data_IF_258620931057
#
_entry.id   IF_258620931057
#
_cell.length_a   1.000
_cell.length_b   1.000
_cell.length_c   1.000
_cell.angle_alpha   90.00
_cell.angle_beta   90.00
_cell.angle_gamma   90.00
#
_symmetry.space_group_name_H-M   'P 1'
#
loop_
_entity.id
_entity.type
_entity.pdbx_description
1 polymer ?
#
# COMPACT_ATOMS: atom_id res chain seq x y z
N UNK A 1 -17.41 -6.67 0.39
CA UNK A 1 -17.51 -7.86 -0.08
C UNK A 1 -16.79 -8.25 -1.57
N UNK A 2 -16.87 -7.17 -2.53
CA UNK A 2 -15.74 -7.51 -3.53
C UNK A 2 -14.10 -7.73 -3.24
N UNK A 3 -13.37 -7.15 -2.17
CA UNK A 3 -12.88 -7.69 -1.09
C UNK A 3 -12.77 -9.76 -1.09
N UNK A 4 -13.94 -9.44 -0.53
CA UNK A 4 -14.15 -11.21 0.37
C UNK A 4 -14.25 -12.05 -1.11
N UNK A 5 -14.67 -11.46 -2.00
CA UNK A 5 -14.49 -12.24 -3.45
C UNK A 5 -13.33 -12.50 -4.33
N UNK A 6 -12.51 -11.34 -4.16
CA UNK A 6 -10.95 -11.18 -4.32
C UNK A 6 -10.43 -11.92 -3.52
N UNK A 7 -10.60 -12.18 -2.21
CA UNK A 7 -9.50 -13.09 -1.53
C UNK A 7 -10.07 -14.71 -1.73
N UNK A 8 -11.55 -14.97 -1.98
CA UNK A 8 -11.69 -16.41 -2.16
C UNK A 8 -11.60 -16.74 -3.90
N UNK A 9 -11.19 -15.73 -4.65
CA UNK A 9 -10.74 -16.20 -6.16
C UNK A 9 -9.33 -16.47 -6.24
N UNK A 10 -8.18 -15.83 -5.19
CA UNK A 10 -7.19 -16.36 -4.61
C UNK A 10 -6.86 -17.35 -4.48
N UNK A 11 -7.41 -17.93 -3.16
CA UNK A 11 -7.69 -19.13 -2.88
C UNK A 11 -7.94 -20.38 -3.71
N UNK A 12 -8.88 -19.94 -4.58
CA UNK A 12 -8.52 -21.11 -5.55
C UNK A 12 -7.88 -21.18 -7.03
N UNK A 13 -7.05 -20.24 -7.02
CA UNK A 13 -6.39 -20.15 -7.75
C UNK A 13 -4.53 -20.03 -6.84
N UNK A 14 -5.00 -21.26 -6.17
CA UNK A 14 -3.95 -21.27 -4.85
C UNK A 14 -2.62 -20.20 -4.67
N UNK A 15 -2.74 -19.25 -4.15
CA UNK A 15 -2.35 -18.12 -3.65
C UNK A 15 -2.71 -18.12 -2.18
N UNK A 16 -1.49 -17.90 -1.79
CA UNK A 16 -1.99 -18.25 0.33
C UNK A 16 -2.36 -16.53 0.45
N UNK A 17 -3.73 -16.79 0.64
CA UNK A 17 -4.46 -15.70 1.31
C UNK A 17 -5.56 -16.26 2.55
N UNK A 18 -5.20 -15.27 3.93
CA UNK A 18 -6.32 -15.24 4.75
C UNK A 18 -7.77 -14.75 3.95
N UNK A 19 -8.60 -16.00 3.42
CA UNK A 19 -10.06 -15.89 3.20
C UNK A 19 -11.07 -15.55 4.19
N UNK A 20 -12.00 -14.81 3.95
CA UNK A 20 -13.15 -14.95 5.15
C UNK A 20 -14.20 -16.25 4.68
N UNK A 21 -14.49 -16.88 6.13
CA UNK A 21 -15.10 -18.30 6.10
C UNK A 21 -16.35 -17.52 6.04
N UNK A 22 -16.94 -18.39 5.26
CA UNK A 22 -18.17 -18.19 4.70
C UNK A 22 -19.81 -19.03 5.58
N UNK A 23 -20.47 -18.61 5.81
CA UNK A 23 -21.69 -19.07 7.01
C UNK A 23 -23.03 -19.10 6.08
N UNK A 24 -23.59 -20.10 5.67
CA UNK A 24 -24.27 -20.42 4.90
C UNK A 24 -24.63 -19.30 3.47
N UNK A 25 -22.74 -19.52 2.86
CA UNK A 25 -23.12 -19.11 2.00
C UNK A 25 -22.48 -17.36 2.01
N UNK A 26 -22.65 -17.01 3.18
CA UNK A 26 -22.18 -15.70 3.09
C UNK A 26 -21.14 -15.12 3.56
N UNK A 27 -19.89 -14.38 3.45
CA UNK A 27 -18.84 -13.92 4.25
C UNK A 27 -19.14 -12.64 5.03
N UNK A 28 -20.04 -11.86 4.72
CA UNK A 28 -20.21 -10.54 5.25
C UNK A 28 -21.56 -10.75 6.20
N UNK A 29 -21.28 -10.75 7.13
CA UNK A 29 -22.37 -11.18 8.46
C UNK A 29 -23.28 -9.59 9.11
N UNK A 30 -24.53 -9.83 9.34
CA UNK A 30 -24.95 -8.76 10.24
C UNK A 30 -25.35 -9.35 11.59
N UNK A 31 -25.52 -8.73 12.05
CA UNK A 31 -25.59 -8.70 13.88
C UNK A 31 -26.14 -7.52 14.70
N UNK A 32 -27.77 -7.29 14.80
CA UNK A 32 -27.38 -5.85 15.32
C UNK A 32 -27.45 -4.46 14.89
N UNK A 33 -27.57 -5.00 13.29
CA UNK A 33 -27.03 -3.39 13.10
C UNK A 33 -25.58 -3.18 12.74
N UNK A 34 -24.36 -4.53 13.25
CA UNK A 34 -23.17 -4.42 12.67
C UNK A 34 -22.84 -5.39 11.98
N UNK A 35 -21.65 -4.75 10.79
CA UNK A 35 -21.04 -6.34 9.68
C UNK A 35 -20.08 -6.10 10.23
N UNK A 36 -19.83 -7.90 10.27
CA UNK A 36 -18.57 -8.22 10.76
C UNK A 36 -18.39 -9.38 9.56
N UNK A 37 -17.15 -9.67 9.77
CA UNK A 37 -16.16 -10.50 8.57
C UNK A 37 -15.41 -12.14 9.42
N UNK A 38 -15.92 -13.16 9.51
CA UNK A 38 -14.66 -14.36 10.40
C UNK A 38 -13.47 -14.81 9.32
N UNK A 39 -12.83 -14.66 9.82
CA UNK A 39 -10.94 -15.33 9.24
C UNK A 39 -10.42 -16.36 10.13
N UNK A 40 -9.71 -17.25 9.59
CA UNK A 40 -9.14 -18.40 10.19
C UNK A 40 -8.23 -17.40 10.93
N UNK A 41 -7.79 -17.93 12.06
CA UNK A 41 -6.31 -17.67 12.39
C UNK A 41 -5.40 -18.35 12.29
N UNK A 42 -4.67 -17.74 11.50
CA UNK A 42 -3.41 -17.72 10.63
C UNK A 42 -2.27 -17.49 12.12
N UNK A 43 -1.13 -18.55 12.02
CA UNK A 43 0.26 -18.05 12.58
C UNK A 43 1.10 -18.50 11.92
N UNK A 44 2.38 -17.43 11.72
CA UNK A 44 3.35 -17.28 11.38
C UNK A 44 4.41 -16.44 12.42
N UNK A 45 5.39 -16.51 11.81
CA UNK A 45 6.67 -15.38 12.49
C UNK A 45 6.38 -14.47 11.33
N UNK A 46 6.99 -12.88 11.33
CA UNK A 46 6.61 -12.04 10.30
C UNK A 46 7.80 -12.51 9.03
N UNK A 47 7.39 -12.01 8.11
CA UNK A 47 8.73 -12.14 6.62
C UNK A 47 9.73 -10.96 6.78
N UNK A 48 10.27 -12.02 6.27
CA UNK A 48 11.98 -11.18 6.71
C UNK A 48 12.65 -10.64 5.14
N UNK A 49 12.36 -9.47 4.77
CA UNK A 49 12.86 -8.83 3.80
C UNK A 49 14.27 -9.02 3.09
N UNK A 50 14.90 -9.06 4.11
CA UNK A 50 16.49 -9.57 3.84
C UNK A 50 16.48 -10.84 3.60
N UNK A 51 15.95 -11.86 3.83
CA UNK A 51 15.88 -13.15 3.00
C UNK A 51 15.66 -13.24 1.87
N UNK A 52 16.79 -13.61 1.28
CA UNK A 52 16.17 -13.60 -0.95
C UNK A 52 15.61 -14.68 -0.52
N UNK A 53 15.57 -16.24 -0.26
CA UNK A 53 14.45 -17.58 -0.71
C UNK A 53 12.82 -16.80 -0.21
N UNK A 54 12.52 -15.97 1.22
CA UNK A 54 11.41 -15.60 1.25
C UNK A 54 11.23 -14.51 0.26
N UNK A 55 12.11 -13.56 -0.22
CA UNK A 55 11.50 -12.80 -1.30
C UNK A 55 11.13 -13.36 -2.43
N UNK A 56 12.10 -14.23 -2.92
CA UNK A 56 11.81 -15.05 -4.47
C UNK A 56 10.26 -15.61 -4.16
N UNK A 57 10.07 -16.04 -3.22
CA UNK A 57 8.93 -16.96 -2.83
C UNK A 57 7.80 -16.19 -2.68
N UNK A 58 7.56 -14.61 -2.24
CA UNK A 58 7.04 -13.75 -1.86
C UNK A 58 6.61 -13.23 -3.47
N UNK A 59 7.48 -13.24 -4.19
CA UNK A 59 7.38 -12.83 -5.62
C UNK A 59 6.21 -13.30 -6.39
N UNK A 60 7.15 -14.56 -6.52
CA UNK A 60 6.16 -16.01 -7.09
C UNK A 60 4.62 -15.45 -6.73
N UNK A 61 4.32 -15.43 -5.52
CA UNK A 61 2.85 -15.40 -4.87
C UNK A 61 2.26 -14.26 -5.65
N UNK A 62 3.55 -13.03 -5.94
CA UNK A 62 2.70 -11.52 -6.22
C UNK A 62 2.63 -12.25 -7.69
N UNK A 63 3.38 -12.43 -8.23
CA UNK A 63 2.96 -12.77 -9.89
C UNK A 63 1.85 -13.45 -10.17
N UNK A 64 1.44 -14.87 -9.28
CA UNK A 64 0.02 -15.12 -9.20
C UNK A 64 -1.16 -14.40 -8.77
N UNK A 65 -1.09 -13.63 -7.51
CA UNK A 65 -2.11 -12.57 -7.44
C UNK A 65 -2.57 -11.58 -8.08
N UNK A 66 -1.29 -11.60 -9.44
CA UNK A 66 -1.66 -10.09 -10.00
C UNK A 66 -2.58 -10.89 -11.12
N UNK A 67 -1.64 -11.74 -11.24
CA UNK A 67 -2.42 -12.75 -12.77
C UNK A 67 -4.20 -13.21 -12.40
N UNK A 68 -4.74 -13.69 -11.29
CA UNK A 68 -5.89 -13.75 -10.64
C UNK A 68 -6.38 -11.99 -11.09
N UNK A 69 -5.55 -10.75 -10.64
CA UNK A 69 -6.19 -9.20 -10.14
C UNK A 69 -6.70 -8.79 -11.70
N UNK A 70 -5.81 -9.30 -12.98
CA UNK A 70 -5.76 -9.14 -13.88
C UNK A 70 -7.34 -9.54 -15.01
N UNK A 71 -7.31 -10.64 -14.13
CA UNK A 71 -8.85 -11.13 -14.58
C UNK A 71 -10.09 -10.35 -14.73
N UNK A 72 -10.29 -9.75 -13.84
CA UNK A 72 -11.08 -8.06 -13.50
C UNK A 72 -11.01 -7.32 -12.50
N UNK A 73 -11.56 -6.11 -12.88
CA UNK A 73 -11.08 -4.72 -11.65
C UNK A 73 -12.53 -5.07 -10.74
N UNK A 74 -11.89 -4.44 -9.55
CA UNK A 74 -12.95 -4.31 -8.52
C UNK A 74 -14.41 -2.71 -9.14
N UNK A 75 -15.40 -2.67 -9.08
CA UNK A 75 -16.13 -1.96 -9.29
C UNK A 75 -16.24 -0.69 -8.79
N UNK A 76 -16.36 -1.37 -7.06
CA UNK A 76 -17.16 -0.18 -6.07
C UNK A 76 -15.67 0.46 -5.06
N UNK A 77 -14.71 -0.43 -5.42
CA UNK A 77 -13.67 -0.26 -4.38
C UNK A 77 -12.19 0.63 -5.27
N UNK A 78 -11.87 1.45 -4.72
CA UNK A 78 -11.09 2.92 -5.30
C UNK A 78 -10.08 2.16 -6.33
N UNK A 79 -9.62 2.98 -6.98
CA UNK A 79 -8.45 2.76 -7.99
C UNK A 79 -7.61 4.14 -7.26
N UNK A 80 -6.19 3.82 -7.38
CA UNK A 80 -4.88 4.34 -6.96
C UNK A 80 -5.09 5.49 -7.70
N UNK A 81 -5.00 6.89 -7.43
CA UNK A 81 -4.97 8.01 -8.45
C UNK A 81 -4.85 9.30 -7.33
N UNK A 82 -4.25 10.28 -8.12
CA UNK A 82 -4.02 11.70 -7.16
C UNK A 82 -5.27 12.35 -6.63
N UNK A 83 -6.14 12.11 -6.95
CA UNK A 83 -7.36 12.77 -6.48
C UNK A 83 -7.60 12.41 -4.78
N UNK A 84 -7.42 11.17 -4.97
CA UNK A 84 -8.03 10.24 -4.13
C UNK A 84 -6.74 10.47 -2.77
N UNK A 85 -5.50 10.18 -2.91
CA UNK A 85 -4.56 10.06 -2.26
C UNK A 85 -3.82 11.46 -1.82
N UNK A 86 -4.15 12.33 -2.85
CA UNK A 86 -3.79 14.28 -2.36
C UNK A 86 -4.23 15.05 -2.31
N UNK A 87 -5.27 15.13 -3.21
CA UNK A 87 -6.07 16.12 -3.59
C UNK A 87 -7.20 16.24 -2.32
N UNK A 88 -8.29 15.34 -2.34
CA UNK A 88 -8.56 14.93 -1.06
C UNK A 88 -8.32 15.24 0.22
N UNK A 89 -6.99 14.47 0.66
CA UNK A 89 -6.47 14.80 1.86
C UNK A 89 -6.21 16.02 2.28
N UNK A 90 -5.45 17.32 0.77
CA UNK A 90 -5.31 18.06 1.13
C UNK A 90 -5.99 18.61 1.38
N UNK A 91 -7.69 18.45 1.14
CA UNK A 91 -8.44 19.53 1.38
C UNK A 91 -8.84 19.12 3.07
N UNK A 92 -9.39 18.11 3.41
CA UNK A 92 -9.06 17.58 4.93
C UNK A 92 -8.11 18.37 5.49
N UNK A 93 -7.17 18.42 5.60
CA UNK A 93 -5.78 19.23 6.01
C UNK A 93 -5.68 21.04 6.01
N UNK A 94 -6.68 21.17 5.36
CA UNK A 94 -7.05 23.07 5.30
C UNK A 94 -8.33 22.86 6.30
N UNK A 95 -8.72 22.06 7.00
CA UNK A 95 -10.30 22.19 7.53
C UNK A 95 -9.32 21.71 8.83
N UNK A 96 -8.71 20.73 9.34
CA UNK A 96 -7.95 20.03 10.01
C UNK A 96 -8.04 20.83 11.48
N UNK A 97 -8.35 20.58 12.50
CA UNK A 97 -7.99 21.26 14.09
C UNK A 97 -6.50 20.69 14.44
N UNK A 98 -6.46 19.31 14.01
CA UNK A 98 -5.30 18.83 14.71
C UNK A 98 -3.79 19.29 14.59
N UNK A 99 -3.92 20.07 13.21
CA UNK A 99 -2.81 20.85 13.15
C UNK A 99 -2.61 21.62 13.79
N UNK A 100 -1.50 22.19 14.77
CA UNK A 100 -1.14 23.45 15.50
C UNK A 100 -1.60 24.48 14.71
N UNK A 101 -2.16 25.95 14.99
CA UNK A 101 -2.10 26.72 14.08
C UNK A 101 -0.95 27.50 13.36
N UNK A 102 0.07 27.46 14.47
CA UNK A 102 1.14 27.96 14.14
C UNK A 102 2.06 27.02 13.27
N UNK A 103 2.16 25.87 12.79
CA UNK A 103 2.42 24.85 11.95
C UNK A 103 1.78 24.90 10.88
N UNK A 104 0.33 25.22 11.12
CA UNK A 104 -0.56 25.00 9.67
C UNK A 104 -0.04 25.19 8.12
N UNK A 105 0.43 26.37 7.83
CA UNK A 105 0.60 27.11 7.15
C UNK A 105 1.99 26.55 6.11
N UNK A 106 3.11 26.32 7.19
CA UNK A 106 3.95 25.46 6.80
C UNK A 106 4.13 23.87 6.34
N UNK A 107 3.15 23.30 6.85
CA UNK A 107 2.66 22.07 6.79
C UNK A 107 1.85 22.03 5.33
N UNK A 108 0.92 22.92 5.43
CA UNK A 108 0.12 23.12 4.14
C UNK A 108 1.01 23.45 2.95
N UNK A 109 2.32 24.01 2.76
CA UNK A 109 3.03 25.05 2.20
C UNK A 109 3.71 23.29 1.45
N UNK A 110 4.14 22.86 2.41
CA UNK A 110 4.61 21.67 2.70
C UNK A 110 4.22 20.15 1.43
N UNK A 111 2.89 20.44 1.71
CA UNK A 111 2.07 19.29 1.30
C UNK A 111 1.72 19.69 0.08
N UNK A 112 1.77 21.12 -0.01
CA UNK A 112 1.33 21.42 -2.08
C UNK A 112 3.13 21.24 -2.66
N UNK A 113 4.10 21.71 -2.25
CA UNK A 113 4.99 21.19 -2.62
C UNK A 113 5.39 19.93 -3.36
N UNK A 114 4.88 18.79 -2.33
CA UNK A 114 4.70 17.43 -2.09
C UNK A 114 3.89 16.68 -3.37
N UNK A 115 2.71 17.37 -3.48
CA UNK A 115 1.55 17.30 -4.59
C UNK A 115 2.23 18.00 -6.04
N UNK A 116 3.00 19.16 -6.05
CA UNK A 116 3.52 19.51 -7.11
C UNK A 116 4.24 18.40 -7.80
N UNK A 117 5.28 18.10 -6.86
CA UNK A 117 6.24 16.87 -7.19
C UNK A 117 5.64 15.84 -7.76
N UNK A 118 4.60 15.38 -6.74
CA UNK A 118 4.49 13.71 -7.32
C UNK A 118 3.71 13.84 -8.59
N UNK A 119 2.60 15.40 -8.82
CA UNK A 119 2.11 15.23 -9.82
C UNK A 119 2.71 15.34 -11.51
N UNK A 120 4.17 15.82 -11.54
CA UNK A 120 5.28 16.40 -12.49
C UNK A 120 5.12 14.73 -12.83
N UNK A 121 5.70 13.68 -12.24
CA UNK A 121 5.98 12.20 -12.04
C UNK A 121 5.09 11.74 -12.25
N UNK A 122 3.84 11.30 -11.85
CA UNK A 122 3.17 10.63 -11.67
C UNK A 122 2.26 10.36 -13.31
N UNK A 123 2.34 9.12 -13.63
CA UNK A 123 1.93 8.65 -14.73
C UNK A 123 0.37 7.76 -14.69
N UNK A 124 -0.09 7.60 -15.91
CA UNK A 124 -1.27 6.52 -15.78
C UNK A 124 -1.78 5.77 -17.26
N UNK A 125 -0.44 5.87 -17.24
CA UNK A 125 -0.36 4.32 -18.73
C UNK A 125 0.09 2.96 -18.30
N UNK A 126 0.27 2.90 -17.39
CA UNK A 126 0.55 1.51 -16.77
C UNK A 126 -0.70 0.82 -16.59
N UNK A 127 -0.96 -0.63 -16.76
CA UNK A 127 -2.21 -1.57 -16.77
C UNK A 127 -2.63 -1.45 -14.74
N UNK A 128 -3.96 -1.59 -15.19
CA UNK A 128 -4.42 -1.23 -14.16
C UNK A 128 -5.01 -2.80 -13.64
N UNK A 129 -4.50 -3.29 -12.32
CA UNK A 129 -5.25 -4.25 -11.67
C UNK A 129 -5.53 -4.56 -10.30
N UNK A 130 -6.28 -5.67 -9.89
CA UNK A 130 -6.72 -5.57 -8.36
C UNK A 130 -5.60 -5.96 -7.49
N UNK A 131 -5.30 -5.55 -6.68
CA UNK A 131 -4.17 -5.44 -5.94
C UNK A 131 -4.53 -6.14 -4.69
N UNK A 132 -3.58 -6.24 -3.75
CA UNK A 132 -3.49 -6.79 -2.10
C UNK A 132 -3.63 -4.87 -1.51
N UNK A 133 -2.63 -3.69 -2.31
CA UNK A 133 -3.08 -2.42 -2.14
C UNK A 133 -2.29 -2.03 -0.79
N UNK A 134 -1.85 -3.10 0.09
CA UNK A 134 -1.11 -2.70 1.32
C UNK A 134 0.06 -3.68 2.02
N UNK A 135 0.58 -4.13 0.76
CA UNK A 135 1.65 -5.43 1.01
C UNK A 135 2.63 -5.10 1.42
N UNK A 136 3.01 -4.73 2.92
CA UNK A 136 4.34 -4.71 3.40
C UNK A 136 4.51 -5.93 4.34
N UNK A 137 5.85 -6.07 4.75
CA UNK A 137 6.39 -6.96 5.43
C UNK A 137 5.46 -7.44 6.73
N UNK A 138 4.40 -6.24 7.01
CA UNK A 138 3.68 -7.10 8.27
C UNK A 138 2.57 -7.53 7.88
N UNK A 139 2.19 -7.95 6.55
CA UNK A 139 0.86 -8.21 6.44
C UNK A 139 1.70 -9.45 5.58
N UNK A 140 2.35 -9.98 5.76
CA UNK A 140 2.66 -11.48 5.05
C UNK A 140 3.65 -12.07 6.35
N UNK A 141 3.00 -12.82 6.67
CA UNK A 141 3.02 -14.21 7.52
C UNK A 141 3.66 -15.49 7.02
N UNK A 142 5.23 -15.97 8.03
CA UNK A 142 5.75 -17.08 7.00
C UNK A 142 5.27 -18.00 8.32
N UNK A 143 5.13 -19.33 7.13
CA UNK A 143 5.01 -20.47 7.86
C UNK A 143 4.93 -21.39 6.73
N UNK A 144 6.57 -22.30 7.17
CA UNK A 144 6.51 -23.11 5.59
C UNK A 144 6.10 -22.55 4.27
N UNK A 145 5.99 -20.77 3.99
CA UNK A 145 5.61 -20.41 2.79
C UNK A 145 4.82 -18.91 3.56
N UNK A 146 4.74 -18.21 2.55
CA UNK A 146 3.98 -16.95 3.00
C UNK A 146 2.76 -17.18 3.14
N UNK A 147 1.78 -15.94 3.90
CA UNK A 147 0.72 -16.09 3.77
C UNK A 147 0.01 -14.92 3.96
N UNK A 148 0.00 -14.01 2.82
CA UNK A 148 -0.83 -12.73 2.89
C UNK A 148 -2.36 -12.85 3.59
N UNK A 149 -2.37 -11.49 4.49
CA UNK A 149 -3.23 -11.28 5.44
C UNK A 149 -3.55 -9.41 5.22
N UNK A 150 -4.87 -9.14 5.52
CA UNK A 150 -5.11 -7.83 5.54
C UNK A 150 -5.47 -7.24 4.10
N UNK A 151 -6.56 -7.80 3.55
CA UNK A 151 -6.52 -7.25 2.33
C UNK A 151 -8.05 -6.16 2.49
N UNK A 152 -7.96 -5.90 3.78
CA UNK A 152 -8.76 -4.59 3.79
C UNK A 152 -8.51 -2.97 2.77
N UNK A 153 -7.26 -2.90 2.70
CA UNK A 153 -7.24 -1.71 1.53
C UNK A 153 -6.61 -2.70 0.03
N UNK A 154 -7.05 -3.93 -0.03
CA UNK A 154 -7.65 -4.02 -1.67
C UNK A 154 -8.59 -2.90 -2.53
N UNK A 155 -7.36 -2.88 -3.85
CA UNK A 155 -8.13 -1.90 -4.44
C UNK A 155 -7.14 -2.03 -6.18
N UNK A 156 -8.07 -1.11 -7.13
CA UNK A 156 -6.95 -0.74 -8.56
C UNK A 156 -5.70 -0.31 -8.58
N UNK A 157 -5.03 -0.49 -9.38
CA UNK A 157 -4.07 -0.03 -9.17
C UNK A 157 -2.43 -0.26 -10.26
N UNK A 158 -1.33 -0.27 -10.37
CA UNK A 158 -0.09 -0.65 -10.60
C UNK A 158 0.32 -2.19 -10.10
N UNK A 159 0.74 -2.81 -10.51
CA UNK A 159 1.24 -3.77 -10.10
C UNK A 159 2.76 -3.41 -9.12
N UNK A 160 3.32 -2.40 -9.28
CA UNK A 160 4.05 -2.04 -8.76
C UNK A 160 4.15 -1.93 -7.20
N UNK A 161 2.95 -1.22 -6.66
CA UNK A 161 2.30 -0.95 -5.54
C UNK A 161 2.54 -1.97 -4.57
N UNK A 162 2.03 -3.49 -4.60
CA UNK A 162 2.07 -4.00 -4.06
C UNK A 162 3.96 -4.70 -3.53
N UNK A 163 4.44 -4.48 -5.01
CA UNK A 163 6.16 -4.70 -4.80
C UNK A 163 6.82 -3.94 -4.35
N UNK A 164 6.80 -2.75 -4.25
CA UNK A 164 7.92 -1.76 -3.31
C UNK A 164 7.93 -1.46 -2.38
N UNK A 165 6.67 -1.88 -1.65
CA UNK A 165 6.55 -1.59 -0.10
C UNK A 165 7.00 -2.84 0.87
N UNK A 166 7.86 -3.97 0.14
CA UNK A 166 8.55 -4.79 1.10
C UNK A 166 9.65 -4.06 0.49
N UNK A 167 10.18 -3.42 0.23
CA UNK A 167 11.85 -2.75 -0.23
C UNK A 167 12.00 -1.88 1.36
N UNK A 168 13.88 -2.03 1.62
CA UNK A 168 13.87 -1.68 2.20
C UNK A 168 15.42 -1.46 2.50
N UNK A 169 16.34 -1.15 3.16
CA UNK A 169 17.85 -0.57 3.23
C UNK A 169 17.95 0.89 2.29
N UNK A 170 19.26 0.68 1.72
CA UNK A 170 19.64 1.74 0.44
C UNK A 170 19.00 1.26 -0.32
N UNK A 171 19.76 2.18 -1.90
CA UNK A 171 19.56 2.16 -3.27
C UNK A 171 19.43 0.63 -3.45
N UNK A 172 21.33 0.23 -3.31
CA UNK A 172 22.09 -0.94 -4.03
C UNK A 172 20.78 -2.24 -2.79
N UNK A 173 20.71 -2.22 -2.53
CA UNK A 173 19.66 -3.18 -1.44
C UNK A 173 18.69 -3.19 -2.39
N UNK A 174 17.49 -2.57 -2.08
CA UNK A 174 16.13 -2.20 -2.57
C UNK A 174 16.53 -2.50 -3.93
N UNK A 175 17.54 -2.36 -5.00
CA UNK A 175 17.20 -2.87 -6.49
C UNK A 175 18.19 -4.59 -6.30
N UNK A 176 18.66 -4.73 -5.39
CA UNK A 176 18.46 -6.13 -5.77
C UNK A 176 17.22 -7.27 -4.80
N UNK A 177 16.94 -6.65 -3.82
CA UNK A 177 15.65 -7.40 -3.71
C UNK A 177 14.40 -7.02 -4.45
N UNK A 178 14.31 -5.34 -5.48
CA UNK A 178 13.38 -6.07 -6.56
C UNK A 178 13.50 -6.43 -7.62
N UNK A 179 14.80 -6.55 -7.80
CA UNK A 179 15.25 -7.56 -9.30
C UNK A 179 14.50 -9.02 -8.90
N UNK A 180 15.08 -9.60 -7.59
CA UNK A 180 15.18 -10.85 -7.16
C UNK A 180 12.87 -11.15 -7.34
N UNK A 181 12.38 -9.82 -6.69
CA UNK A 181 10.97 -10.05 -6.67
C UNK A 181 10.45 -10.02 -7.80
N UNK A 182 11.06 -9.50 -9.15
CA UNK A 182 10.46 -9.01 -10.28
C UNK A 182 10.75 -10.37 -11.41
N UNK A 183 12.14 -11.45 -10.96
CA UNK A 183 12.29 -12.52 -11.65
C UNK A 183 11.54 -13.68 -11.22
N UNK A 184 11.06 -13.79 -10.10
CA UNK A 184 10.23 -14.49 -9.17
C UNK A 184 8.47 -14.48 -10.02
N UNK A 185 8.45 -13.53 -10.07
CA UNK A 185 7.32 -12.73 -10.43
C UNK A 185 6.75 -12.75 -11.90
N UNK A 186 7.99 -12.52 -12.76
CA UNK A 186 7.72 -12.97 -14.11
C UNK A 186 7.49 -14.46 -14.52
N UNK A 187 7.91 -15.72 -13.49
CA UNK A 187 7.58 -16.98 -13.20
C UNK A 187 5.72 -17.17 -13.63
N UNK A 188 5.14 -16.14 -13.15
CA UNK A 188 3.38 -15.96 -13.59
C UNK A 188 2.93 -14.86 -14.27
N UNK A 189 2.89 -13.62 -14.38
CA UNK A 189 3.02 -12.57 -14.83
C UNK A 189 4.08 -11.62 -15.89
N UNK A 190 3.50 -10.90 -16.13
CA UNK A 190 4.56 -10.01 -16.88
C UNK A 190 4.48 -9.12 -16.06
N UNK A 191 5.62 -8.05 -15.99
CA UNK A 191 6.33 -7.10 -14.96
C UNK A 191 6.53 -6.27 -16.24
N UNK A 192 5.69 -4.52 -16.28
CA UNK A 192 6.10 -3.69 -16.88
C UNK A 192 7.07 -2.61 -15.92
N UNK A 193 8.68 -3.21 -16.44
CA UNK A 193 9.72 -1.79 -15.49
C UNK A 193 9.14 -0.93 -15.92
N UNK A 194 8.44 0.00 -16.70
CA UNK A 194 8.17 1.38 -16.91
C UNK A 194 7.35 1.87 -15.64
N UNK A 195 6.76 1.02 -14.47
CA UNK A 195 6.42 1.34 -13.59
C UNK A 195 7.11 1.27 -11.83
N UNK A 196 8.42 0.90 -12.47
CA UNK A 196 9.57 1.22 -11.21
C UNK A 196 9.30 2.83 -10.84
N UNK A 197 9.50 3.80 -12.09
CA UNK A 197 9.20 5.10 -11.81
C UNK A 197 8.07 5.88 -10.79
N UNK A 198 7.01 4.81 -10.83
CA UNK A 198 6.02 5.10 -9.62
C UNK A 198 6.52 4.87 -8.13
N UNK A 199 7.46 4.51 -7.87
CA UNK A 199 7.48 4.26 -6.46
C UNK A 199 7.74 5.15 -5.63
N UNK A 200 8.62 6.34 -6.08
CA UNK A 200 8.71 7.70 -4.88
C UNK A 200 7.15 8.59 -5.43
N UNK A 201 6.67 8.59 -6.01
CA UNK A 201 4.81 9.27 -6.46
C UNK A 201 3.90 8.10 -5.34
N UNK A 202 4.78 6.55 -5.58
CA UNK A 202 3.31 6.09 -4.74
C UNK A 202 3.79 5.88 -3.08
N UNK A 203 5.00 6.31 -2.84
CA UNK A 203 5.21 6.23 -1.48
C UNK A 203 5.13 7.79 -0.97
N UNK A 204 4.93 8.67 -1.45
CA UNK A 204 4.68 10.19 -1.32
C UNK A 204 2.88 10.10 -0.86
N UNK A 205 2.59 9.56 -2.03
CA UNK A 205 1.07 9.42 -1.98
C UNK A 205 0.55 8.59 -0.68
N UNK A 206 1.14 7.32 -0.54
CA UNK A 206 1.19 6.86 0.84
C UNK A 206 1.22 7.39 1.83
N UNK A 207 1.89 8.50 2.06
CA UNK A 207 2.59 9.40 3.19
C UNK A 207 1.07 10.48 3.73
N UNK A 208 0.62 10.56 2.56
CA UNK A 208 -0.18 12.41 2.50
C UNK A 208 -1.65 11.40 2.90
N UNK A 209 -1.69 9.96 2.56
CA UNK A 209 -3.06 9.44 2.39
C UNK A 209 -3.14 8.91 3.46
N UNK A 210 -1.89 7.92 4.50
CA UNK A 210 -2.07 7.78 5.95
C UNK A 210 -2.79 8.64 6.74
N UNK A 211 -2.26 9.63 6.71
CA UNK A 211 -2.09 10.94 7.38
C UNK A 211 -3.52 11.38 7.65
N UNK A 212 -4.06 11.57 6.17
CA UNK A 212 -6.16 11.88 5.86
C UNK A 212 -6.64 10.49 6.60
N UNK A 213 -6.21 9.54 6.17
CA UNK A 213 -7.02 8.47 7.45
C UNK A 213 -7.17 8.28 8.33
N UNK A 214 -6.02 8.69 9.53
CA UNK A 214 -5.98 9.11 10.25
C UNK A 214 -7.10 9.99 11.31
N UNK A 215 -6.81 11.13 10.57
CA UNK A 215 -7.44 12.38 10.54
C UNK A 215 -9.45 12.15 10.63
N UNK A 216 -9.39 11.27 9.48
CA UNK A 216 -10.73 10.71 9.09
C UNK A 216 -11.16 9.93 10.83
N UNK A 217 -10.63 9.04 11.33
CA UNK A 217 -10.97 8.27 12.29
C UNK A 217 -10.64 8.99 13.38
N UNK A 218 -10.36 10.15 13.62
CA UNK A 218 -9.90 11.05 14.95
C UNK A 218 -11.66 10.97 15.81
N UNK A 219 -12.61 10.59 15.29
CA UNK A 219 -13.41 11.33 16.00
C UNK A 219 -13.62 9.56 16.88
N UNK A 220 -13.45 8.70 16.40
CA UNK A 220 -13.69 7.21 17.11
C UNK A 220 -12.73 7.39 18.27
N UNK A 221 -13.28 6.87 19.61
CA UNK A 221 -12.33 6.88 20.49
C UNK A 221 -10.78 6.17 20.41
N UNK A 222 -11.54 5.03 19.78
CA UNK A 222 -9.67 4.12 20.06
C UNK A 222 -8.61 4.84 19.42
N UNK A 223 -8.69 5.84 17.87
CA UNK A 223 -8.08 6.89 17.95
C UNK A 223 -7.19 7.40 18.57
N UNK A 224 -7.34 8.46 19.40
CA UNK A 224 -6.77 9.25 20.12
C UNK A 224 -5.82 8.34 21.03
N UNK A 225 -6.10 7.38 21.07
CA UNK A 225 -5.89 6.49 22.13
C UNK A 225 -4.39 5.43 22.15
N UNK A 226 -4.92 4.92 20.30
CA UNK A 226 -3.60 4.61 20.08
C UNK A 226 -2.74 5.66 19.58
N UNK A 227 -3.14 6.69 18.80
CA UNK A 227 -2.04 7.44 17.87
C UNK A 227 -2.08 9.05 18.96
N UNK A 228 -1.72 9.48 20.13
CA UNK A 228 -1.29 9.67 20.98
C UNK A 228 -0.64 11.68 20.36
N UNK A 229 0.29 10.47 19.82
CA UNK A 229 1.86 11.39 19.25
C UNK A 229 0.86 12.50 17.73
N UNK A 230 0.05 12.43 17.53
CA UNK A 230 -0.71 12.85 16.21
C UNK A 230 -1.32 14.35 16.72
N UNK A 231 -1.47 14.55 18.17
CA UNK A 231 -1.28 16.22 18.67
C UNK A 231 -0.19 16.80 19.02
N UNK A 232 0.48 16.58 18.87
CA UNK A 232 2.06 16.89 19.48
C UNK A 232 2.50 17.65 18.65
N UNK A 233 3.07 18.52 19.18
CA UNK A 233 3.69 19.65 17.78
C UNK A 233 4.98 19.38 17.30
N UNK A 234 5.91 18.63 17.56
CA UNK A 234 6.79 17.52 17.55
C UNK A 234 6.63 16.78 16.26
N UNK A 235 5.53 16.25 15.95
CA UNK A 235 4.95 15.32 15.26
C UNK A 235 5.00 15.71 14.14
N UNK A 236 4.11 17.29 13.83
CA UNK A 236 4.12 17.67 12.85
C UNK A 236 5.44 18.77 12.10
N UNK A 237 5.83 19.17 12.88
CA UNK A 237 7.13 19.41 12.54
C UNK A 237 8.38 18.32 11.79
N UNK A 238 8.01 16.97 12.13
CA UNK A 238 8.65 15.93 11.45
C UNK A 238 7.96 15.77 10.46
N UNK A 239 6.44 15.98 10.48
CA UNK A 239 5.85 15.47 9.40
C UNK A 239 5.79 16.71 8.03
N UNK A 240 6.26 17.56 8.38
CA UNK A 240 6.90 18.75 7.72
C UNK A 240 7.90 18.69 7.07
N UNK A 241 8.97 18.26 7.48
CA UNK A 241 10.19 17.87 7.09
C UNK A 241 10.19 16.56 6.15
N UNK A 242 9.43 15.72 6.80
CA UNK A 242 9.03 14.28 5.83
C UNK A 242 8.75 14.37 4.57
N UNK A 243 7.82 15.48 4.28
CA UNK A 243 7.17 16.07 3.27
C UNK A 243 7.95 16.74 2.61
N UNK A 244 9.35 17.81 2.66
CA UNK A 244 10.14 18.12 2.62
C UNK A 244 11.25 17.66 1.94
N UNK A 245 11.46 16.48 2.24
CA UNK A 245 12.59 15.40 1.78
C UNK A 245 11.69 14.61 0.78
N UNK A 246 10.70 14.41 0.97
CA UNK A 246 10.32 13.10 -0.13
C UNK A 246 10.03 14.01 -1.49
N UNK A 247 9.55 15.11 -1.29
CA UNK A 247 9.61 16.23 -2.67
C UNK A 247 11.15 16.55 -3.11
N UNK A 248 12.23 16.28 -2.29
CA UNK A 248 13.32 16.11 -3.17
C UNK A 248 14.04 14.67 -3.64
N UNK A 249 13.24 13.93 -3.13
CA UNK A 249 13.68 12.66 -3.64
C UNK A 249 12.84 12.18 -5.04
N UNK A 250 11.68 12.64 -5.17
CA UNK A 250 11.21 12.60 -6.45
C UNK A 250 11.64 13.54 -7.48
N UNK A 251 12.90 14.19 -7.31
CA UNK A 251 13.74 14.91 -8.23
C UNK A 251 15.03 13.90 -8.65
N UNK A 252 14.86 13.12 -7.82
CA UNK A 252 16.34 11.82 -8.18
C UNK A 252 16.15 11.08 -9.05
N UNK A 253 16.75 10.69 -9.55
CA UNK A 253 16.74 9.85 -10.78
C UNK A 253 15.47 8.26 -9.91
N UNK A 254 14.96 7.75 -10.75
CA UNK A 254 14.40 6.65 -10.44
C UNK A 254 15.01 5.85 -10.11
N UNK A 255 14.70 4.29 -9.19
CA UNK A 255 15.60 3.07 -8.81
C UNK A 255 15.56 2.40 -10.48
N UNK A 256 16.97 1.84 -10.58
CA UNK A 256 17.37 1.68 -11.99
C UNK A 256 17.90 0.03 -11.82
N UNK A 257 16.92 -0.89 -12.40
CA UNK A 257 17.20 -2.55 -12.60
C UNK A 257 18.60 -2.70 -13.07
N UNK A 258 19.51 -3.39 -12.75
CA UNK A 258 20.50 -4.02 -13.66
C UNK A 258 20.38 -4.22 -15.02
N UNK A 259 21.28 -3.55 -16.16
CA UNK A 259 20.98 -3.78 -17.23
C UNK A 259 21.38 -5.53 -17.50
N UNK A 260 19.96 -6.23 -18.22
CA UNK A 260 20.53 -7.50 -19.02
C UNK A 260 21.21 -7.41 -19.53
N UNK A 261 22.47 -8.00 -20.07
CA UNK A 261 23.75 -8.06 -21.10
C UNK A 261 22.92 -9.54 -21.76
#
# INVERSE_FOLDING_TARGET
>A
LEEHQFALQLVNDEVPVAAPVAFNGQTLLNHQGFYFAVFPSVGGRQFEADNIDQMEAVGRYLGRMHQTGRKQLFIHRPTIGLNEYLIEPRKLFEDATLIPSGLKAAFLKATDELIAAVTAHWREDFTVLRLHGDCHAGNILWRDGPMFVDLDDARNGPAIQDLWMLLNGDKAEQRMQLETIIEAYEEFSEFDTAEIGLIEPLRAMRLVYYLAWLMRRWADPAFPKNFPWLTGEDYWLRQTATFIEQAKVLQEPPLQLTPMY
#
